data_IF_603319925984
#
_entry.id   IF_603319925984
#
_cell.length_a   1.000
_cell.length_b   1.000
_cell.length_c   1.000
_cell.angle_alpha   90.00
_cell.angle_beta   90.00
_cell.angle_gamma   90.00
#
_symmetry.space_group_name_H-M   'P 1'
#
loop_
_entity.id
_entity.type
_entity.pdbx_description
1 polymer ?
#
# COMPACT_ATOMS: atom_id res chain seq x y z
N UNK A 1 38.26 22.91 24.80
CA UNK A 1 37.23 23.01 23.47
C UNK A 1 36.42 21.51 23.36
N UNK A 2 35.21 22.14 23.77
CA UNK A 2 34.06 21.46 23.22
C UNK A 2 33.52 20.92 21.84
N UNK A 3 34.34 19.74 21.42
CA UNK A 3 33.79 19.59 20.33
C UNK A 3 32.04 18.76 20.17
N UNK A 4 31.50 19.65 19.77
CA UNK A 4 29.82 19.46 19.55
C UNK A 4 29.43 18.08 18.22
N UNK A 5 29.68 17.46 18.48
CA UNK A 5 29.08 16.55 18.08
C UNK A 5 27.70 16.52 17.57
N UNK A 6 27.51 16.90 16.09
CA UNK A 6 26.61 17.13 15.67
C UNK A 6 25.48 15.39 15.49
N UNK A 7 25.10 14.63 16.17
CA UNK A 7 24.24 13.54 16.01
C UNK A 7 23.36 14.00 15.21
N UNK A 8 22.92 13.68 13.98
CA UNK A 8 21.69 13.59 13.25
C UNK A 8 21.19 12.65 12.69
N UNK A 9 20.71 12.02 13.20
CA UNK A 9 19.76 10.51 12.60
C UNK A 9 19.92 10.71 11.18
N UNK A 10 19.76 9.25 10.83
CA UNK A 10 19.76 8.66 9.37
C UNK A 10 18.18 7.97 8.85
N UNK A 11 17.79 8.34 7.52
CA UNK A 11 16.41 8.05 6.88
C UNK A 11 16.85 7.33 5.81
N UNK A 12 15.69 5.99 6.07
CA UNK A 12 16.21 4.97 4.62
C UNK A 12 14.82 4.50 4.19
N UNK A 13 15.14 4.46 3.03
CA UNK A 13 14.03 3.94 2.06
C UNK A 13 14.15 3.41 1.04
N UNK A 14 13.97 2.34 0.95
CA UNK A 14 14.25 1.00 0.03
C UNK A 14 13.63 0.32 -0.89
N UNK A 15 13.97 -0.33 -2.11
CA UNK A 15 13.10 -0.83 -3.22
C UNK A 15 14.20 -1.37 -3.98
N UNK A 16 13.61 -2.72 -3.86
CA UNK A 16 14.56 -3.70 -4.50
C UNK A 16 13.24 -4.69 -5.71
N UNK A 17 14.00 -4.28 -6.93
CA UNK A 17 13.16 -4.48 -7.83
C UNK A 17 14.20 -5.84 -8.45
N UNK A 18 13.66 -6.51 -8.06
CA UNK A 18 14.40 -8.34 -8.65
C UNK A 18 13.68 -8.58 -10.10
N UNK A 19 12.88 -8.19 -10.52
CA UNK A 19 11.83 -8.62 -11.76
C UNK A 19 11.36 -7.82 -12.43
N UNK A 20 11.70 -9.06 -14.26
CA UNK A 20 12.56 -7.97 -15.16
C UNK A 20 10.80 -7.46 -15.20
N UNK A 21 10.91 -6.21 -16.19
CA UNK A 21 9.58 -5.37 -16.11
C UNK A 21 8.69 -6.43 -17.30
N UNK A 22 9.41 -7.13 -18.23
CA UNK A 22 8.67 -8.02 -19.12
C UNK A 22 7.71 -9.39 -18.24
N UNK A 23 8.28 -9.91 -17.38
CA UNK A 23 7.84 -10.51 -16.74
C UNK A 23 6.90 -10.21 -15.25
N UNK A 24 6.99 -9.17 -15.04
CA UNK A 24 5.74 -8.31 -14.48
C UNK A 24 4.16 -8.26 -14.48
N UNK A 25 3.64 -8.86 -14.10
CA UNK A 25 1.92 -9.22 -13.67
C UNK A 25 1.16 -7.87 -14.17
N UNK A 26 0.29 -8.17 -15.29
CA UNK A 26 -0.33 -7.33 -15.55
C UNK A 26 -1.57 -7.49 -14.55
N UNK A 27 -2.32 -6.28 -14.18
CA UNK A 27 -3.43 -6.19 -13.20
C UNK A 27 -4.56 -5.20 -14.23
N UNK A 28 -5.26 -6.33 -14.48
CA UNK A 28 -6.61 -5.16 -14.96
C UNK A 28 -8.10 -6.16 -14.90
N UNK A 29 -8.44 -5.99 -13.46
CA UNK A 29 -9.69 -6.41 -12.99
C UNK A 29 -9.32 -6.44 -11.10
N UNK A 30 -10.04 -6.15 -10.65
CA UNK A 30 -10.17 -6.61 -9.26
C UNK A 30 -10.03 -8.28 -8.67
N UNK A 31 -10.28 -8.83 -9.50
CA UNK A 31 -10.50 -10.16 -9.38
C UNK A 31 -8.76 -10.90 -9.11
N UNK A 32 -8.22 -10.36 -10.47
CA UNK A 32 -6.83 -10.33 -10.75
C UNK A 32 -5.83 -9.21 -9.39
N UNK A 33 -6.14 -8.32 -9.22
CA UNK A 33 -5.93 -8.14 -7.74
C UNK A 33 -5.67 -9.10 -6.18
N UNK A 34 -7.35 -9.35 -6.50
CA UNK A 34 -7.19 -10.01 -5.34
C UNK A 34 -6.26 -11.78 -5.33
N UNK A 35 -6.10 -12.25 -6.46
CA UNK A 35 -5.92 -13.55 -6.50
C UNK A 35 -4.13 -13.08 -6.19
N UNK A 36 -3.46 -11.64 -6.12
CA UNK A 36 -2.19 -12.11 -6.07
C UNK A 36 -2.15 -11.32 -4.78
N UNK A 37 -3.64 -10.31 -4.04
CA UNK A 37 -3.40 -9.85 -2.90
C UNK A 37 -3.25 -10.71 -1.77
N UNK A 38 -4.30 -11.76 -1.82
CA UNK A 38 -4.95 -12.88 -1.25
C UNK A 38 -3.64 -13.84 -0.26
N UNK A 39 -2.18 -14.25 -1.09
CA UNK A 39 -2.10 -14.33 -0.05
C UNK A 39 -0.43 -13.70 1.10
N UNK A 40 -1.07 -12.43 0.73
CA UNK A 40 -0.20 -11.85 1.93
C UNK A 40 -1.48 -11.52 3.04
N UNK A 41 -2.49 -12.04 3.19
CA UNK A 41 -3.34 -12.13 4.02
C UNK A 41 -3.13 -13.33 5.25
N UNK A 42 -2.58 -14.34 4.46
CA UNK A 42 -2.98 -16.05 4.89
C UNK A 42 -2.82 -15.77 5.98
N UNK A 43 -2.01 -15.19 6.93
CA UNK A 43 -1.59 -15.56 8.30
C UNK A 43 -2.76 -14.61 9.13
N UNK A 44 -3.49 -13.71 8.85
CA UNK A 44 -4.12 -12.67 9.66
C UNK A 44 -5.84 -12.65 9.08
N UNK A 45 -5.89 -13.23 7.92
CA UNK A 45 -7.37 -13.15 7.49
C UNK A 45 -8.34 -13.20 8.34
N UNK A 46 -8.62 -14.74 9.25
CA UNK A 46 -9.68 -14.19 9.86
C UNK A 46 -9.13 -13.78 11.51
N UNK A 47 -8.18 -13.39 11.76
CA UNK A 47 -7.47 -13.16 13.05
C UNK A 47 -7.50 -11.36 13.30
N UNK A 48 -7.41 -11.04 12.74
CA UNK A 48 -7.27 -9.69 12.82
C UNK A 48 -7.29 -8.76 11.05
N UNK A 49 -7.18 -7.33 11.23
CA UNK A 49 -7.61 -6.61 9.95
C UNK A 49 -6.21 -5.71 9.69
N UNK A 50 -5.40 -6.40 8.47
CA UNK A 50 -4.46 -5.43 7.50
C UNK A 50 -4.84 -5.16 6.45
N UNK A 51 -4.25 -4.45 6.10
CA UNK A 51 -4.05 -3.13 4.76
C UNK A 51 -2.83 -3.04 3.90
N UNK A 52 -3.33 -3.08 2.48
CA UNK A 52 -2.04 -3.81 1.96
C UNK A 52 -2.69 -2.49 0.57
N UNK A 53 -0.81 -1.93 0.32
CA UNK A 53 -1.51 -1.40 -1.18
C UNK A 53 -0.29 -2.36 -2.18
N UNK A 54 -0.55 -2.23 -3.50
CA UNK A 54 0.13 -3.20 -4.66
C UNK A 54 0.25 -1.43 -5.54
N UNK A 55 1.56 -1.34 -6.17
CA UNK A 55 1.08 -0.50 -6.56
C UNK A 55 2.06 -0.83 -8.03
N UNK A 56 1.37 0.09 -8.82
CA UNK A 56 1.71 0.07 -10.57
C UNK A 56 2.16 0.69 -11.75
N UNK A 57 2.88 0.59 -12.81
CA UNK A 57 3.36 1.26 -13.49
C UNK A 57 2.57 1.85 -14.63
N UNK A 58 2.63 2.66 -15.13
CA UNK A 58 1.59 3.12 -16.63
C UNK A 58 1.37 2.09 -17.65
N UNK A 59 1.58 0.57 -17.54
CA UNK A 59 1.08 -0.18 -18.31
C UNK A 59 0.30 -1.56 -17.42
N UNK A 60 -0.11 -0.30 -15.85
CA UNK A 60 -0.96 -1.64 -14.94
C UNK A 60 -0.07 -2.71 -14.38
N UNK A 61 1.60 -2.41 -14.69
CA UNK A 61 1.81 -4.05 -13.81
C UNK A 61 2.73 -3.29 -12.79
N UNK A 62 2.38 -4.74 -11.62
CA UNK A 62 2.88 -4.37 -10.87
C UNK A 62 4.29 -4.28 -10.46
N UNK A 63 4.57 -3.12 -9.22
CA UNK A 63 6.08 -3.35 -9.16
C UNK A 63 5.59 -3.60 -7.97
N UNK A 64 4.82 -4.01 -6.79
CA UNK A 64 5.25 -4.67 -5.50
C UNK A 64 4.20 -4.54 -4.75
N UNK A 65 3.88 -4.80 -3.90
CA UNK A 65 3.24 -4.97 -2.66
C UNK A 65 3.66 -4.50 -1.20
N UNK A 66 3.19 -3.51 -0.22
CA UNK A 66 3.75 -2.85 0.76
C UNK A 66 2.23 -3.01 1.47
N UNK A 67 2.58 -3.86 2.73
CA UNK A 67 1.48 -3.84 4.00
C UNK A 67 1.91 -2.17 4.70
N UNK A 68 0.82 -1.44 4.70
CA UNK A 68 0.41 -0.14 5.10
C UNK A 68 0.52 -0.03 6.52
N UNK A 69 -0.53 -0.94 7.01
CA UNK A 69 -1.04 -1.21 8.38
C UNK A 69 -1.42 -2.51 8.68
N UNK A 70 -1.40 -2.69 10.20
CA UNK A 70 -1.51 -3.56 10.36
C UNK A 70 -2.13 -3.43 11.94
N UNK A 71 -3.47 -3.51 12.25
CA UNK A 71 -4.09 -3.04 13.01
C UNK A 71 -4.68 -3.98 14.34
N UNK A 72 -5.73 -3.35 14.89
CA UNK A 72 -6.22 -4.37 15.73
C UNK A 72 -8.05 -4.76 15.40
N UNK A 73 -8.59 -5.55 16.59
CA UNK A 73 -10.06 -5.76 16.33
C UNK A 73 -11.12 -4.76 15.50
N UNK A 74 -10.96 -2.95 15.59
CA UNK A 74 -11.56 -2.48 15.17
C UNK A 74 -11.44 -1.64 13.75
N UNK A 75 -10.25 -1.30 13.20
CA UNK A 75 -9.89 -0.22 12.39
C UNK A 75 -8.34 -0.01 11.98
N UNK A 76 -8.08 -0.71 10.78
CA UNK A 76 -6.71 -0.19 10.56
C UNK A 76 -6.18 1.10 9.78
N UNK A 77 -5.42 1.91 10.58
CA UNK A 77 -5.23 3.56 9.84
C UNK A 77 -4.19 3.05 9.33
N UNK A 78 -4.96 3.30 7.60
CA UNK A 78 -3.91 4.07 6.64
C UNK A 78 -3.13 5.29 6.58
N UNK A 79 -2.07 5.53 6.50
CA UNK A 79 -1.46 6.93 6.66
C UNK A 79 -1.20 7.19 5.13
N UNK A 80 -2.08 8.27 4.56
CA UNK A 80 -1.39 8.58 3.15
C UNK A 80 -0.12 9.08 3.02
N UNK A 81 0.57 9.52 3.83
CA UNK A 81 1.82 9.93 3.65
C UNK A 81 2.42 9.14 3.70
N UNK A 82 2.47 7.88 3.99
CA UNK A 82 3.37 6.72 3.99
C UNK A 82 2.78 5.80 2.48
N UNK A 83 1.78 5.75 2.35
CA UNK A 83 1.50 5.20 1.10
C UNK A 83 2.17 6.42 -0.47
N UNK A 84 1.64 7.27 -0.01
CA UNK A 84 2.53 8.29 -1.09
C UNK A 84 3.72 8.26 -1.57
N UNK A 85 4.88 8.30 0.38
CA UNK A 85 6.05 8.31 0.37
C UNK A 85 6.73 7.00 -0.55
N UNK A 86 5.66 5.78 -0.26
CA UNK A 86 6.32 4.26 -1.19
C UNK A 86 5.89 4.60 -2.76
N UNK A 87 4.52 5.25 -3.27
CA UNK A 87 4.37 4.98 -4.65
C UNK A 87 5.13 5.83 -4.78
N UNK A 88 6.54 6.80 -4.51
CA UNK A 88 6.76 8.40 -5.00
C UNK A 88 8.46 7.09 -5.10
N UNK A 89 8.33 6.81 -4.16
CA UNK A 89 9.67 5.86 -3.98
C UNK A 89 9.97 4.79 -4.84
N UNK A 90 8.94 3.54 -5.52
CA UNK A 90 8.86 3.17 -6.55
C UNK A 90 8.45 3.51 -7.89
N UNK A 91 8.32 4.70 -8.26
CA UNK A 91 7.96 5.60 -9.31
C UNK A 91 6.80 4.99 -9.86
N UNK A 92 5.32 4.64 -8.86
CA UNK A 92 4.20 4.38 -9.31
C UNK A 92 3.62 5.03 -10.12
N UNK A 93 2.18 4.96 -11.02
CA UNK A 93 1.74 5.91 -11.77
C UNK A 93 0.33 5.32 -11.34
N UNK A 94 0.00 4.38 -10.25
CA UNK A 94 -1.37 4.19 -9.49
C UNK A 94 -1.08 2.64 -9.03
N UNK A 95 -1.95 2.64 -7.71
CA UNK A 95 -2.21 1.97 -6.51
C UNK A 95 -3.51 1.45 -6.72
N UNK A 96 -3.44 0.27 -5.73
CA UNK A 96 -4.63 -0.70 -5.07
C UNK A 96 -4.76 -0.93 -4.05
N UNK A 97 -5.39 -0.29 -3.06
CA UNK A 97 -5.84 -0.42 -1.57
C UNK A 97 -6.86 -1.83 -1.50
N UNK A 98 -6.09 -2.43 -0.31
CA UNK A 98 -6.98 -3.69 0.20
C UNK A 98 -6.82 -4.21 1.40
N UNK A 99 -7.82 -4.70 2.27
CA UNK A 99 -7.92 -4.72 3.43
C UNK A 99 -8.68 -5.88 3.75
N UNK A 100 -8.37 -6.91 4.68
CA UNK A 100 -9.51 -7.45 5.30
C UNK A 100 -10.20 -7.47 6.10
N UNK A 101 -11.57 -8.16 5.99
CA UNK A 101 -11.92 -8.17 7.35
C UNK A 101 -12.36 -9.54 8.29
N UNK A 102 -11.98 -9.62 9.51
CA UNK A 102 -11.80 -11.21 9.65
C UNK A 102 -13.26 -11.53 9.74
N UNK A 103 -14.34 -10.93 9.88
CA UNK A 103 -15.83 -10.74 9.99
C UNK A 103 -16.61 -11.51 9.05
N UNK A 104 -15.69 -11.42 7.17
CA UNK A 104 -16.24 -12.02 6.33
C UNK A 104 -16.87 -10.83 5.48
N UNK A 105 -17.65 -9.83 6.41
CA UNK A 105 -18.45 -8.63 5.84
C UNK A 105 -17.75 -7.99 4.74
N UNK A 106 -18.19 -7.66 3.30
CA UNK A 106 -17.50 -7.25 2.11
C UNK A 106 -18.05 -5.87 1.90
N UNK A 107 -19.18 -5.28 2.95
CA UNK A 107 -19.35 -4.23 2.48
C UNK A 107 -18.53 -3.08 3.15
N UNK A 108 -17.91 -2.17 2.56
CA UNK A 108 -17.36 -0.97 3.37
C UNK A 108 -18.09 -0.02 4.25
N UNK A 109 -17.56 0.23 5.12
CA UNK A 109 -17.65 0.79 6.34
C UNK A 109 -17.65 2.61 6.08
N UNK A 110 -18.20 3.10 6.72
CA UNK A 110 -17.82 4.54 6.58
C UNK A 110 -16.87 5.30 6.28
N UNK A 111 -15.69 4.42 7.65
CA UNK A 111 -14.32 4.75 7.90
C UNK A 111 -13.48 4.43 6.34
N UNK A 112 -14.12 3.14 5.64
CA UNK A 112 -13.39 2.64 4.45
C UNK A 112 -13.22 4.11 3.01
N UNK A 113 -14.41 4.54 2.89
CA UNK A 113 -14.91 5.53 2.16
C UNK A 113 -14.45 6.50 2.44
N UNK A 114 -14.31 6.71 3.92
CA UNK A 114 -13.40 8.33 3.62
C UNK A 114 -12.18 8.09 3.83
N UNK A 115 -11.43 7.52 4.34
CA UNK A 115 -10.19 6.76 3.82
C UNK A 115 -9.82 6.89 2.50
N UNK A 116 -10.66 6.07 1.60
CA UNK A 116 -10.34 6.10 0.50
C UNK A 116 -10.34 7.05 -0.29
N UNK A 117 -11.64 8.16 -0.26
CA UNK A 117 -12.09 9.69 -0.93
C UNK A 117 -10.29 10.18 -0.59
N UNK A 118 -9.95 10.60 0.55
CA UNK A 118 -8.89 11.33 1.06
C UNK A 118 -7.82 10.48 0.58
N UNK A 119 -7.06 9.10 0.18
CA UNK A 119 -6.18 8.80 -0.33
C UNK A 119 -5.96 9.34 -2.10
N UNK A 120 -7.76 9.06 -2.43
CA UNK A 120 -7.51 9.35 -4.24
C UNK A 120 -7.82 11.21 -4.29
N UNK A 121 -8.00 11.87 -3.26
CA UNK A 121 -7.41 13.55 -3.51
C UNK A 121 -6.19 13.37 -3.31
N UNK A 122 -5.08 13.16 -2.38
CA UNK A 122 -3.99 13.26 -2.37
C UNK A 122 -3.09 12.71 -3.37
N UNK A 123 -3.78 11.42 -3.94
CA UNK A 123 -2.94 10.77 -5.23
C UNK A 123 -3.58 11.63 -6.59
N UNK A 124 -4.46 12.83 -6.42
CA UNK A 124 -4.50 13.34 -7.70
C UNK A 124 -3.61 14.21 -7.55
N UNK A 125 -3.19 15.04 -6.83
CA UNK A 125 -2.25 16.28 -6.78
C UNK A 125 -0.82 15.45 -7.41
N UNK A 126 -0.52 14.19 -6.99
CA UNK A 126 0.71 14.06 -7.81
C UNK A 126 0.75 12.75 -8.89
N UNK A 127 -0.09 13.47 -9.57
CA UNK A 127 -0.60 11.78 -11.50
C UNK A 127 -0.84 10.62 -10.64
N UNK A 128 -1.31 10.48 -9.71
CA UNK A 128 -1.47 8.81 -9.28
C UNK A 128 -2.91 8.08 -9.67
N UNK A 129 -3.35 7.21 -10.10
CA UNK A 129 -4.51 6.90 -10.32
C UNK A 129 -4.68 5.90 -9.42
#
# INVERSE_FOLDING_TARGET
>A
MKTTEFTMPEITISYKDNVKASERVKILSSETSYSYLKPFYSECMEHHEESYVMFLNRANKALGVSLISKGGMAETVMDVKIILQTALKVHASGIILSHNHPSGNLRPSEPDKQITSKIKEACKVLDLH
#
